data_IF_382006938285
#
_entry.id   IF_382006938285
#
_cell.length_a   1.000
_cell.length_b   1.000
_cell.length_c   1.000
_cell.angle_alpha   90.00
_cell.angle_beta   90.00
_cell.angle_gamma   90.00
#
_symmetry.space_group_name_H-M   'P 1'
#
loop_
_entity.id
_entity.type
_entity.pdbx_description
1 polymer ?
#
# COMPACT_ATOMS: atom_id res chain seq x y z
N UNK A 1 -56.12 19.93 -35.30
CA UNK A 1 -55.84 20.46 -33.90
C UNK A 1 -55.56 18.82 -33.26
N UNK A 2 -54.49 18.44 -32.98
CA UNK A 2 -54.53 17.19 -32.22
C UNK A 2 -53.09 17.04 -32.06
N UNK A 3 -52.91 16.70 -30.57
CA UNK A 3 -51.45 16.72 -29.77
C UNK A 3 -50.71 15.64 -30.12
N UNK A 4 -49.57 16.21 -29.88
CA UNK A 4 -47.82 15.58 -30.15
C UNK A 4 -48.06 14.92 -28.88
N UNK A 5 -47.45 13.48 -28.70
CA UNK A 5 -46.66 12.87 -27.57
C UNK A 5 -45.39 12.24 -27.94
N UNK A 6 -44.65 13.38 -27.84
CA UNK A 6 -42.40 12.98 -27.58
C UNK A 6 -42.51 12.24 -26.57
N UNK A 7 -42.05 10.63 -26.24
CA UNK A 7 -41.59 10.06 -25.39
C UNK A 7 -40.05 10.37 -25.01
N UNK A 8 -40.17 11.37 -23.87
CA UNK A 8 -38.82 12.07 -23.12
C UNK A 8 -37.94 10.62 -22.33
N UNK A 9 -37.06 10.38 -22.96
CA UNK A 9 -35.89 9.46 -22.38
C UNK A 9 -35.60 10.65 -20.98
N UNK A 10 -35.79 9.58 -20.13
CA UNK A 10 -35.20 10.46 -19.04
C UNK A 10 -33.77 9.79 -18.79
N UNK A 11 -32.48 10.75 -18.75
CA UNK A 11 -31.43 10.14 -18.66
C UNK A 11 -31.28 9.95 -16.91
N UNK A 12 -30.90 8.88 -16.37
CA UNK A 12 -30.03 9.23 -15.18
C UNK A 12 -29.57 10.25 -14.86
N UNK A 13 -28.87 11.12 -13.96
CA UNK A 13 -28.08 11.96 -13.62
C UNK A 13 -26.77 11.16 -13.37
N UNK A 14 -25.72 12.09 -13.63
CA UNK A 14 -23.92 11.58 -14.12
C UNK A 14 -23.85 11.04 -12.34
N UNK A 15 -23.70 9.85 -11.97
CA UNK A 15 -22.79 9.12 -11.04
C UNK A 15 -21.40 10.43 -10.36
N UNK A 16 -21.96 11.14 -9.41
CA UNK A 16 -20.81 12.03 -9.26
C UNK A 16 -19.73 11.59 -8.12
N UNK A 17 -18.58 11.21 -8.60
CA UNK A 17 -17.30 10.39 -7.85
C UNK A 17 -17.41 11.44 -7.02
N UNK A 18 -17.65 10.73 -5.72
CA UNK A 18 -17.10 11.83 -4.45
C UNK A 18 -15.80 12.35 -4.79
N UNK A 19 -15.58 13.68 -4.80
CA UNK A 19 -14.37 14.17 -4.71
C UNK A 19 -12.98 13.48 -3.82
N UNK A 20 -11.53 13.49 -4.77
CA UNK A 20 -10.57 12.76 -4.44
C UNK A 20 -10.48 13.21 -2.75
N UNK A 21 -9.69 12.73 -1.63
CA UNK A 21 -9.01 13.45 -0.69
C UNK A 21 -8.35 14.21 -0.55
N UNK A 22 -8.06 14.83 -0.21
CA UNK A 22 -7.08 15.87 -0.69
C UNK A 22 -5.44 15.64 -0.15
N UNK A 23 -4.64 15.63 -1.68
CA UNK A 23 -3.08 15.57 -1.19
C UNK A 23 -2.28 15.54 0.13
N UNK A 24 -2.99 16.90 0.63
CA UNK A 24 -2.49 17.40 2.72
C UNK A 24 -2.97 15.95 3.22
N UNK A 25 -3.79 15.14 3.34
CA UNK A 25 -3.92 13.80 4.14
C UNK A 25 -3.29 12.99 3.68
N UNK A 26 -2.53 13.02 2.63
CA UNK A 26 -1.57 11.68 2.40
C UNK A 26 -0.74 12.31 2.74
N UNK A 27 0.32 13.23 3.18
CA UNK A 27 1.80 13.61 3.79
C UNK A 27 2.29 12.94 4.80
N UNK A 28 1.25 12.48 5.36
CA UNK A 28 1.01 11.11 6.60
C UNK A 28 1.79 9.85 6.81
N UNK A 29 1.52 9.53 5.57
CA UNK A 29 1.93 8.18 4.83
C UNK A 29 3.00 8.16 4.22
N UNK A 30 2.28 8.85 3.45
CA UNK A 30 3.63 8.67 1.84
C UNK A 30 4.34 9.93 1.86
N UNK A 31 5.58 10.27 0.91
CA UNK A 31 6.50 11.46 0.54
C UNK A 31 5.71 11.88 -0.48
N UNK A 32 4.97 13.19 -0.53
CA UNK A 32 3.98 13.81 -1.21
C UNK A 32 4.92 14.25 -2.47
N UNK A 33 6.25 14.80 -1.96
CA UNK A 33 7.16 15.33 -3.69
C UNK A 33 7.06 14.06 -4.55
N UNK A 34 7.75 12.75 -3.92
CA UNK A 34 7.88 11.76 -5.03
C UNK A 34 6.61 11.05 -5.19
N UNK A 35 5.19 11.22 -5.04
CA UNK A 35 4.34 10.75 -5.30
C UNK A 35 3.91 11.68 -6.71
N UNK A 36 3.85 13.14 -6.06
CA UNK A 36 3.66 14.34 -6.94
C UNK A 36 4.90 13.85 -8.33
N UNK A 37 5.71 13.86 -8.25
CA UNK A 37 6.38 12.84 -9.27
C UNK A 37 5.83 11.96 -10.30
N UNK A 38 5.22 10.96 -9.80
CA UNK A 38 4.09 9.80 -10.73
C UNK A 38 3.10 10.35 -11.14
N UNK A 39 2.41 11.12 -10.29
CA UNK A 39 1.30 11.86 -10.81
C UNK A 39 1.21 12.82 -12.03
N UNK A 40 2.79 13.30 -12.13
CA UNK A 40 2.81 14.31 -12.95
C UNK A 40 3.34 13.42 -14.61
N UNK A 41 3.32 12.13 -14.63
CA UNK A 41 3.99 11.12 -15.74
C UNK A 41 2.12 10.72 -15.77
N UNK A 42 1.05 11.20 -15.12
CA UNK A 42 -0.14 10.94 -15.90
C UNK A 42 -0.19 11.80 -17.10
N UNK A 43 -1.57 10.71 -18.19
CA UNK A 43 -1.58 11.82 -19.26
C UNK A 43 -2.89 12.52 -18.51
N UNK A 44 -3.38 13.98 -19.11
CA UNK A 44 -3.89 14.93 -18.50
C UNK A 44 -5.78 14.97 -18.17
N UNK A 45 -6.12 13.68 -18.69
CA UNK A 45 -7.13 13.31 -18.43
C UNK A 45 -7.70 12.21 -17.24
N UNK A 46 -6.82 11.22 -17.75
CA UNK A 46 -6.48 9.79 -16.90
C UNK A 46 -5.19 9.44 -16.32
N UNK A 47 -6.00 9.17 -14.49
CA UNK A 47 -4.89 8.21 -13.64
C UNK A 47 -4.08 7.15 -13.98
N UNK A 48 -4.15 6.62 -15.32
CA UNK A 48 -4.04 4.86 -15.54
C UNK A 48 -2.54 5.03 -15.19
N UNK A 49 -1.11 5.54 -15.60
CA UNK A 49 -0.39 5.20 -14.90
C UNK A 49 -0.09 4.95 -13.64
N UNK A 50 0.06 6.20 -12.52
CA UNK A 50 0.17 6.35 -11.43
C UNK A 50 -0.96 5.19 -10.79
N UNK A 51 -1.84 4.95 -10.97
CA UNK A 51 -2.73 4.02 -10.90
C UNK A 51 -2.09 2.74 -10.93
N UNK A 52 -1.43 2.24 -12.14
CA UNK A 52 -0.92 1.27 -12.25
C UNK A 52 0.34 0.54 -11.46
N UNK A 53 1.04 1.62 -11.77
CA UNK A 53 2.13 1.88 -10.32
C UNK A 53 1.64 1.46 -9.28
N UNK A 54 0.78 1.96 -8.63
CA UNK A 54 0.40 1.84 -7.24
C UNK A 54 0.11 0.82 -6.60
N UNK A 55 -0.97 -0.01 -7.71
CA UNK A 55 -1.46 -1.59 -7.25
C UNK A 55 -0.66 -2.40 -7.90
N UNK A 56 0.11 -2.37 -8.72
CA UNK A 56 1.15 -3.11 -8.92
C UNK A 56 2.00 -3.23 -7.79
N UNK A 57 2.21 -2.53 -6.81
CA UNK A 57 3.26 -2.39 -5.77
C UNK A 57 2.10 -2.99 -4.57
N UNK A 58 0.93 -2.94 -4.46
CA UNK A 58 0.28 -3.88 -3.65
C UNK A 58 0.09 -5.26 -4.07
N UNK A 59 -0.11 -5.86 -5.33
CA UNK A 59 0.22 -6.97 -5.58
C UNK A 59 1.79 -7.60 -5.17
N UNK A 60 2.42 -6.61 -5.54
CA UNK A 60 4.51 -7.08 -5.08
C UNK A 60 4.57 -7.12 -3.58
N UNK A 61 3.72 -6.36 -2.82
CA UNK A 61 3.93 -6.50 -1.72
C UNK A 61 3.40 -7.45 -0.85
N UNK A 62 1.85 -7.78 -0.64
CA UNK A 62 1.60 -8.96 -0.50
C UNK A 62 1.72 -10.55 -0.69
N UNK A 63 2.38 -10.39 -2.13
CA UNK A 63 3.04 -11.61 -2.54
C UNK A 63 5.04 -11.71 -1.61
N UNK A 64 4.88 -10.32 -1.50
CA UNK A 64 6.33 -10.67 -0.58
C UNK A 64 6.24 -10.70 0.41
N UNK A 65 5.07 -10.20 1.59
CA UNK A 65 4.80 -10.38 3.02
C UNK A 65 4.70 -11.87 2.98
N UNK A 66 3.63 -12.48 2.07
CA UNK A 66 3.61 -14.18 2.18
C UNK A 66 4.76 -14.87 1.89
N UNK A 67 5.84 -14.47 1.07
CA UNK A 67 6.73 -15.17 1.09
C UNK A 67 7.84 -14.57 2.33
N UNK A 68 7.91 -13.84 3.09
CA UNK A 68 8.68 -13.66 3.93
C UNK A 68 7.85 -14.44 5.46
N UNK A 69 6.53 -14.56 5.46
CA UNK A 69 6.13 -15.42 6.61
C UNK A 69 6.43 -16.99 6.40
N UNK A 70 6.33 -17.22 5.40
CA UNK A 70 7.06 -18.14 4.87
C UNK A 70 8.47 -18.72 5.62
N UNK A 71 9.84 -17.69 4.24
CA UNK A 71 11.10 -17.47 4.82
C UNK A 71 11.08 -17.41 6.54
N UNK A 72 9.99 -16.74 7.56
CA UNK A 72 10.28 -17.17 8.61
C UNK A 72 10.29 -18.47 9.26
N UNK A 73 8.99 -18.91 9.24
CA UNK A 73 8.69 -20.46 9.47
C UNK A 73 10.29 -21.15 8.88
N UNK A 74 10.69 -21.40 7.81
CA UNK A 74 11.85 -21.92 7.59
C UNK A 74 12.99 -21.63 8.14
N UNK A 75 13.04 -20.54 8.77
CA UNK A 75 13.96 -19.78 9.49
C UNK A 75 15.14 -19.47 8.54
N UNK A 76 14.89 -18.71 7.13
CA UNK A 76 15.88 -18.46 5.96
C UNK A 76 16.07 -16.83 6.31
N UNK A 77 17.23 -16.84 7.10
CA UNK A 77 17.42 -15.23 7.12
C UNK A 77 17.57 -14.18 5.28
N UNK A 78 19.06 -15.15 5.23
CA UNK A 78 19.40 -14.54 3.67
C UNK A 78 18.39 -14.51 3.00
N UNK A 79 17.16 -15.23 2.82
CA UNK A 79 16.23 -14.97 1.55
C UNK A 79 14.91 -13.94 2.08
N UNK A 80 14.89 -13.77 4.27
CA UNK A 80 14.22 -12.40 4.40
C UNK A 80 15.38 -11.74 3.86
N UNK A 81 16.53 -11.23 4.57
CA UNK A 81 17.00 -10.29 3.84
C UNK A 81 16.68 -9.68 2.31
N UNK A 82 16.96 -11.01 1.53
CA UNK A 82 16.69 -10.35 0.14
C UNK A 82 15.12 -9.90 0.03
N UNK A 83 14.42 -10.35 0.31
CA UNK A 83 12.93 -9.93 0.66
C UNK A 83 12.57 -8.81 0.97
N UNK A 84 13.20 -8.07 2.19
CA UNK A 84 13.78 -6.86 2.62
C UNK A 84 13.94 -5.91 1.64
N UNK A 85 15.41 -6.45 1.08
CA UNK A 85 15.78 -5.07 0.04
C UNK A 85 14.87 -4.89 -1.22
N UNK A 86 14.45 -6.01 -1.68
CA UNK A 86 12.74 -5.85 -2.59
C UNK A 86 12.01 -4.77 -2.45
N UNK A 87 11.28 -5.32 -1.34
CA UNK A 87 10.49 -4.31 -0.94
C UNK A 87 10.81 -3.18 -0.76
N UNK A 88 11.97 -2.80 -0.07
CA UNK A 88 12.47 -1.65 0.45
C UNK A 88 12.58 -0.57 -1.12
N UNK A 89 13.57 -1.48 -2.30
CA UNK A 89 13.35 -0.64 -3.37
C UNK A 89 12.12 -0.03 -4.03
N UNK A 90 10.97 -1.13 -4.16
CA UNK A 90 9.79 -0.38 -4.62
C UNK A 90 8.75 0.20 -3.53
N UNK A 91 8.86 0.19 -1.96
CA UNK A 91 8.50 1.43 -1.46
C UNK A 91 9.14 2.50 -1.55
N UNK A 92 10.54 2.38 -1.65
CA UNK A 92 10.85 4.25 -1.94
C UNK A 92 10.88 4.51 -3.19
N UNK A 93 10.21 3.92 -4.51
CA UNK A 93 9.13 4.36 -5.49
C UNK A 93 8.27 5.32 -5.10
N UNK A 94 7.30 4.83 -4.41
CA UNK A 94 6.32 5.19 -4.53
C UNK A 94 6.27 6.65 -3.04
N UNK A 95 7.27 6.78 -2.38
CA UNK A 95 7.78 7.72 -1.38
C UNK A 95 7.01 7.11 0.13
N UNK A 96 6.94 5.72 0.38
CA UNK A 96 6.58 5.03 1.15
C UNK A 96 7.25 4.78 2.58
N UNK A 97 8.12 6.16 2.91
CA UNK A 97 8.76 6.17 3.96
C UNK A 97 8.79 5.27 5.29
N UNK A 98 7.43 4.62 6.14
CA UNK A 98 7.78 4.23 6.80
C UNK A 98 7.57 2.23 6.55
N UNK A 99 7.50 1.94 5.43
CA UNK A 99 6.88 0.65 4.77
C UNK A 99 8.70 0.42 4.22
N UNK A 100 9.28 1.66 3.55
CA UNK A 100 10.85 1.21 3.34
C UNK A 100 11.51 0.96 4.38
N UNK A 101 11.63 2.03 5.77
CA UNK A 101 12.61 1.89 6.44
C UNK A 101 12.43 0.52 7.24
N UNK A 102 11.08 -0.04 7.63
CA UNK A 102 10.64 -1.28 7.88
C UNK A 102 11.40 -2.34 7.49
N UNK A 103 11.15 -2.34 5.73
CA UNK A 103 12.09 -3.36 5.03
C UNK A 103 13.64 -3.32 5.47
N UNK A 104 13.90 -2.05 5.24
CA UNK A 104 15.38 -1.94 5.50
C UNK A 104 16.05 -3.14 6.48
N UNK A 105 15.34 -2.79 7.67
CA UNK A 105 15.22 -3.27 9.24
C UNK A 105 15.24 -4.33 9.00
N UNK A 106 14.06 -4.95 8.10
CA UNK A 106 13.93 -6.72 7.71
C UNK A 106 15.40 -6.81 6.72
N UNK A 107 15.61 -6.32 6.16
CA UNK A 107 17.39 -6.45 5.25
C UNK A 107 18.19 -6.26 6.25
N UNK A 108 18.45 -5.51 6.93
CA UNK A 108 19.92 -5.83 8.08
C UNK A 108 19.48 -7.22 9.07
N UNK A 109 17.99 -7.21 9.69
CA UNK A 109 18.02 -8.23 10.70
C UNK A 109 18.50 -9.63 9.98
N UNK A 110 18.27 -9.81 8.82
CA UNK A 110 18.42 -10.84 7.81
C UNK A 110 19.74 -11.11 7.14
N UNK A 111 20.49 -10.37 7.78
CA UNK A 111 21.70 -9.81 7.29
C UNK A 111 22.35 -10.48 8.75
N UNK A 112 21.98 -10.87 9.59
CA UNK A 112 22.20 -11.13 10.86
C UNK A 112 23.19 -10.04 11.91
N UNK A 113 22.64 -8.56 11.30
CA UNK A 113 22.78 -7.10 11.87
C UNK A 113 21.45 -7.19 12.75
N UNK A 114 22.05 -5.96 13.48
CA UNK A 114 20.88 -4.97 14.44
C UNK A 114 19.89 -4.00 13.17
N UNK A 115 19.16 -3.44 14.11
CA UNK A 115 18.19 -2.45 13.10
C UNK A 115 18.74 -1.16 12.24
N UNK A 116 20.39 -0.56 12.79
CA UNK A 116 21.08 0.02 12.13
C UNK A 116 21.83 -0.47 10.79
N UNK A 117 21.82 -2.11 10.61
CA UNK A 117 22.91 -2.62 9.64
C UNK A 117 24.44 -2.24 10.18
N UNK A 118 24.51 -2.35 11.69
CA UNK A 118 26.37 -1.84 11.78
C UNK A 118 26.81 -2.61 12.69
N UNK A 119 25.82 -3.19 13.60
CA UNK A 119 26.43 -4.19 14.79
C UNK A 119 25.53 -5.89 14.27
N UNK A 120 26.22 -6.69 14.91
CA UNK A 120 26.02 -7.84 14.68
C UNK A 120 24.90 -8.02 15.50
N UNK A 121 23.41 -9.00 15.21
CA UNK A 121 22.83 -9.50 16.60
C UNK A 121 23.53 -10.58 17.11
N UNK A 122 22.92 -11.36 18.78
CA UNK A 122 23.59 -12.13 19.08
C UNK A 122 23.86 -13.26 19.19
N UNK A 123 22.10 -13.83 17.92
CA UNK A 123 22.52 -15.10 17.60
C UNK A 123 20.92 -14.53 16.50
N UNK A 124 20.66 -16.34 15.76
CA UNK A 124 19.92 -16.21 14.57
C UNK A 124 18.61 -16.09 15.14
N UNK A 125 17.95 -16.64 16.48
CA UNK A 125 16.73 -16.39 17.46
C UNK A 125 16.47 -15.08 17.40
N UNK A 126 17.63 -13.92 17.83
CA UNK A 126 17.11 -12.69 18.23
C UNK A 126 17.23 -12.38 16.35
N UNK A 127 17.82 -12.46 15.41
CA UNK A 127 17.28 -11.97 14.35
C UNK A 127 15.61 -12.26 14.00
N UNK A 128 15.55 -13.75 14.01
CA UNK A 128 14.35 -14.22 13.77
C UNK A 128 13.06 -13.21 14.44
N UNK A 129 13.31 -13.22 15.70
CA UNK A 129 11.88 -12.74 16.68
C UNK A 129 12.22 -11.07 15.86
N UNK A 130 13.35 -10.49 15.78
CA UNK A 130 13.05 -9.01 15.42
C UNK A 130 12.51 -8.60 13.82
N UNK A 131 12.68 -9.71 12.90
CA UNK A 131 12.14 -9.90 12.05
C UNK A 131 10.80 -9.80 11.62
N UNK A 132 10.25 -10.65 12.94
CA UNK A 132 8.83 -10.95 13.18
C UNK A 132 8.38 -9.95 13.45
N UNK A 133 8.65 -9.15 14.68
CA UNK A 133 8.33 -7.69 15.06
C UNK A 133 7.97 -6.67 14.30
N UNK A 134 9.29 -6.69 13.22
CA UNK A 134 9.30 -5.65 12.18
C UNK A 134 8.04 -6.25 11.34
N UNK A 135 8.29 -7.35 10.54
CA UNK A 135 6.83 -7.64 9.96
C UNK A 135 5.62 -7.31 10.17
N UNK A 136 4.97 -7.30 11.48
CA UNK A 136 3.83 -6.96 11.98
C UNK A 136 3.75 -5.69 11.74
N UNK A 137 4.74 -4.70 12.07
CA UNK A 137 4.90 -3.07 12.15
C UNK A 137 4.50 -2.44 10.38
N UNK A 138 5.59 -3.45 9.55
CA UNK A 138 5.65 -3.10 8.35
C UNK A 138 3.87 -3.46 7.97
N UNK A 139 3.29 -4.68 7.76
CA UNK A 139 2.14 -4.89 7.43
C UNK A 139 0.83 -3.89 7.60
N UNK A 140 0.70 -3.34 8.91
CA UNK A 140 0.13 -2.62 9.55
C UNK A 140 0.14 -0.90 8.86
N UNK A 141 1.32 -0.61 8.76
CA UNK A 141 1.64 0.61 8.27
C UNK A 141 1.58 0.49 6.31
N UNK A 142 1.65 -0.48 5.96
CA UNK A 142 1.28 -0.83 4.62
C UNK A 142 -0.39 -0.80 4.32
N UNK A 143 -1.45 -1.41 5.16
CA UNK A 143 -2.72 -1.54 5.05
C UNK A 143 -3.33 -0.20 5.42
N UNK A 144 -2.81 0.90 6.06
CA UNK A 144 -2.72 2.72 6.31
C UNK A 144 -2.92 2.98 4.67
N UNK A 145 -1.39 2.85 4.26
CA UNK A 145 -1.03 3.43 3.04
C UNK A 145 -2.03 2.89 2.03
N UNK A 146 -2.30 1.72 1.70
CA UNK A 146 -3.07 1.10 0.94
C UNK A 146 -4.57 1.52 0.82
N UNK A 147 -4.89 1.66 2.02
CA UNK A 147 -6.37 2.37 2.24
C UNK A 147 -6.33 3.44 1.80
N UNK A 148 -5.48 4.53 2.17
CA UNK A 148 -5.41 5.99 1.76
C UNK A 148 -5.71 6.09 -0.15
N UNK A 149 -4.53 5.12 -0.02
CA UNK A 149 -4.22 5.16 -1.87
C UNK A 149 -5.74 4.67 -2.42
N UNK A 150 -5.70 3.48 -2.11
CA UNK A 150 -6.94 3.01 -2.66
C UNK A 150 -8.72 4.18 -2.63
N UNK A 151 -8.65 4.75 -1.64
CA UNK A 151 -9.29 6.05 -1.32
C UNK A 151 -9.33 7.13 -2.67
N UNK A 152 -7.74 7.28 -2.65
CA UNK A 152 -7.16 8.47 -3.89
C UNK A 152 -7.96 8.10 -5.06
N UNK A 153 -7.56 6.81 -5.33
CA UNK A 153 -7.84 6.50 -6.90
C UNK A 153 -9.76 6.12 -6.39
N UNK A 154 -10.44 6.26 -5.98
CA UNK A 154 -11.99 6.29 -6.11
C UNK A 154 -12.54 5.17 -5.38
N UNK A 155 -11.99 4.15 -4.81
CA UNK A 155 -12.21 2.64 -4.13
C UNK A 155 -12.50 2.59 -2.89
N UNK A 156 -14.07 3.52 -2.36
CA UNK A 156 -14.38 3.58 -1.38
C UNK A 156 -14.74 1.95 -0.55
N UNK A 157 -13.62 1.51 0.46
CA UNK A 157 -14.31 0.74 1.06
C UNK A 157 -15.59 1.14 2.11
N UNK A 158 -16.68 1.33 2.13
CA UNK A 158 -18.14 1.61 2.79
C UNK A 158 -17.27 0.97 4.16
N UNK A 159 -17.46 1.37 5.45
CA UNK A 159 -17.54 0.92 6.23
C UNK A 159 -18.62 0.03 6.59
N UNK A 160 -18.55 -1.25 6.90
CA UNK A 160 -19.59 -2.32 6.91
C UNK A 160 -20.18 -1.94 8.04
N UNK A 161 -21.44 -0.83 7.96
CA UNK A 161 -22.50 -0.96 9.10
C UNK A 161 -23.22 -2.05 8.89
N UNK A 162 -22.90 -3.47 10.20
CA UNK A 162 -23.59 -4.11 10.80
C UNK A 162 -24.63 -3.86 10.80
N UNK A 163 -25.94 -4.05 10.51
CA UNK A 163 -27.16 -4.03 11.38
C UNK A 163 -28.29 -2.94 10.51
N UNK A 164 -29.78 -4.01 10.74
CA UNK A 164 -30.04 -5.03 11.87
C UNK A 164 -31.21 -5.98 11.27
N UNK A 165 -31.07 -7.42 11.56
CA UNK A 165 -31.94 -8.11 10.46
C UNK A 165 -33.12 -8.22 12.07
N UNK A 166 -34.02 -7.59 12.34
CA UNK A 166 -34.95 -7.09 12.63
C UNK A 166 -36.00 -8.65 11.76
N UNK A 167 -36.44 -9.61 12.78
CA UNK A 167 -37.90 -10.65 12.49
C UNK A 167 -37.84 -10.85 13.32
#
# INVERSE_FOLDING_TARGET
MAPTTTTKTVEDPPKESPPPKKLPEMSEVLDKSTFEQILEMDDDDDRDFSKGIVYGFFDQAETTFEKMEKALEDKKLAELSSLGHFLKGSSATLGLNKVKDHCEKIQHYGAGKDETGTADEPDEETSLKHIKETLVEVKKDYKEVEQVLRNFYGEKKSPEVSSPSSK
#
